data_IF_943713265850
#
_entry.id   IF_943713265850
#
_cell.length_a   1.000
_cell.length_b   1.000
_cell.length_c   1.000
_cell.angle_alpha   90.00
_cell.angle_beta   90.00
_cell.angle_gamma   90.00
#
_symmetry.space_group_name_H-M   'P 1'
#
loop_
_entity.id
_entity.type
_entity.pdbx_description
1 polymer ?
#
# COMPACT_ATOMS: atom_id res chain seq x y z
N UNK A 1 -1.17 26.10 -7.11
CA UNK A 1 0.20 25.20 -7.10
C UNK A 1 0.21 25.01 -8.77
N UNK A 2 1.60 26.29 -9.43
CA UNK A 2 1.55 26.16 -10.84
C UNK A 2 2.48 24.23 -11.20
N UNK A 3 1.07 23.79 -11.69
CA UNK A 3 0.87 22.64 -12.36
C UNK A 3 1.59 22.33 -13.61
N UNK A 4 1.64 23.26 -14.55
CA UNK A 4 2.74 23.62 -15.88
C UNK A 4 4.36 23.02 -15.53
N UNK A 5 4.55 23.27 -14.26
CA UNK A 5 6.20 22.97 -14.23
C UNK A 5 6.77 21.16 -13.93
N UNK A 6 5.29 20.76 -13.92
CA UNK A 6 5.48 19.40 -14.08
C UNK A 6 5.01 18.52 -14.85
N UNK A 7 4.29 18.99 -15.07
CA UNK A 7 3.22 18.39 -16.43
C UNK A 7 2.90 19.25 -17.32
N UNK A 8 3.61 19.24 -19.11
CA UNK A 8 3.19 19.80 -19.98
C UNK A 8 1.37 19.21 -20.55
N UNK A 9 0.96 19.78 -20.21
CA UNK A 9 -0.38 20.00 -20.77
C UNK A 9 -0.69 19.78 -21.98
N UNK A 10 0.43 20.33 -23.11
CA UNK A 10 -0.06 20.55 -24.35
C UNK A 10 0.64 19.05 -25.01
N UNK A 11 1.84 18.80 -24.49
CA UNK A 11 2.48 17.14 -24.61
C UNK A 11 1.79 15.91 -24.11
N UNK A 12 0.51 16.48 -22.84
CA UNK A 12 -0.22 15.37 -22.68
C UNK A 12 -1.70 15.53 -24.17
N UNK A 13 -1.97 16.58 -23.96
CA UNK A 13 -3.36 16.33 -25.12
C UNK A 13 -2.77 15.79 -26.43
N UNK A 14 -1.97 16.09 -27.25
CA UNK A 14 -1.31 15.58 -28.47
C UNK A 14 -1.00 14.11 -28.86
N UNK A 15 -0.26 13.72 -27.46
CA UNK A 15 -0.16 12.38 -26.87
C UNK A 15 -1.19 11.45 -27.04
N UNK A 16 -2.63 12.45 -26.22
CA UNK A 16 -3.88 11.73 -25.88
C UNK A 16 -4.75 11.43 -27.68
N UNK A 17 -4.64 12.82 -28.35
CA UNK A 17 -5.10 12.86 -29.95
C UNK A 17 -4.76 11.82 -30.49
N UNK A 18 -3.13 11.48 -30.41
CA UNK A 18 -2.47 10.05 -30.56
C UNK A 18 -2.89 8.87 -30.70
N UNK A 19 -3.13 8.62 -29.59
CA UNK A 19 -3.85 7.43 -28.94
C UNK A 19 -5.28 7.19 -29.22
N UNK A 20 -6.27 8.00 -29.95
CA UNK A 20 -7.76 8.65 -29.66
C UNK A 20 -8.20 8.61 -28.77
N UNK A 21 -7.72 8.93 -27.59
CA UNK A 21 -8.47 9.40 -26.33
C UNK A 21 -9.14 11.39 -26.67
N UNK A 22 -9.76 11.19 -27.67
CA UNK A 22 -10.49 12.80 -27.68
C UNK A 22 -9.62 13.56 -28.51
N UNK A 23 -9.94 14.61 -28.94
CA UNK A 23 -9.15 15.71 -29.31
C UNK A 23 -9.83 17.24 -28.48
N UNK A 24 -9.34 17.90 -28.56
CA UNK A 24 -9.12 19.31 -28.18
C UNK A 24 -8.17 19.74 -26.53
N UNK A 25 -8.30 20.73 -25.73
CA UNK A 25 -7.67 20.93 -24.43
C UNK A 25 -7.91 19.97 -23.52
N UNK A 26 -6.95 19.56 -22.59
CA UNK A 26 -7.62 19.71 -21.18
C UNK A 26 -8.23 20.66 -20.46
N UNK A 27 -9.28 20.55 -20.22
CA UNK A 27 -9.65 21.23 -19.10
C UNK A 27 -10.21 20.87 -17.80
N UNK A 28 -10.32 21.89 -16.87
CA UNK A 28 -10.95 21.78 -15.65
C UNK A 28 -9.76 20.60 -14.51
N UNK A 29 -8.30 21.90 -14.82
CA UNK A 29 -6.94 20.60 -14.46
C UNK A 29 -7.00 21.12 -12.99
N UNK A 30 -6.66 20.10 -12.28
CA UNK A 30 -6.49 20.26 -11.13
C UNK A 30 -5.31 18.98 -10.05
N UNK A 31 -4.59 19.38 -9.32
CA UNK A 31 -3.89 18.03 -8.13
C UNK A 31 -5.08 17.32 -7.72
N UNK A 32 -4.77 15.98 -7.54
CA UNK A 32 -5.25 14.55 -6.74
C UNK A 32 -4.56 15.29 -5.30
N UNK A 33 -4.83 15.19 -4.43
CA UNK A 33 -3.88 15.42 -3.27
C UNK A 33 -4.25 14.07 -2.37
N UNK A 34 -3.47 13.47 -1.59
CA UNK A 34 -3.11 12.16 -0.89
C UNK A 34 -2.12 11.57 -1.19
N UNK A 35 -1.43 11.41 -1.94
CA UNK A 35 0.22 10.71 -2.23
C UNK A 35 1.39 12.19 -2.24
N UNK A 36 2.07 11.66 -1.58
CA UNK A 36 3.24 12.79 -0.74
C UNK A 36 4.69 12.80 -2.02
N UNK A 37 4.25 11.48 -3.11
CA UNK A 37 5.44 11.35 -3.92
C UNK A 37 5.57 11.43 -5.26
N UNK A 38 4.29 11.03 -5.78
CA UNK A 38 3.95 11.02 -7.11
C UNK A 38 2.72 12.46 -7.43
N UNK A 39 3.39 12.65 -8.87
CA UNK A 39 2.05 13.67 -9.34
C UNK A 39 0.98 13.01 -9.71
N UNK A 40 0.19 13.90 -9.31
CA UNK A 40 -1.36 13.09 -9.83
C UNK A 40 -2.17 14.16 -10.19
N UNK A 41 -2.67 14.58 -11.41
CA UNK A 41 -3.69 15.52 -11.99
C UNK A 41 -5.25 14.43 -12.21
N UNK A 42 -6.34 15.30 -11.55
CA UNK A 42 -7.44 15.10 -12.38
C UNK A 42 -7.63 16.07 -13.93
N UNK A 43 -8.68 16.04 -14.79
CA UNK A 43 -8.79 17.22 -16.10
C UNK A 43 -9.79 16.04 -16.69
N UNK A 44 -10.90 16.85 -16.98
CA UNK A 44 -11.68 16.62 -17.80
C UNK A 44 -10.98 16.66 -19.33
N UNK A 45 -11.37 15.69 -20.78
CA UNK A 45 -11.65 16.02 -22.11
C UNK A 45 -12.54 15.59 -22.89
N UNK A 46 -13.00 16.17 -23.84
CA UNK A 46 -13.94 15.97 -24.66
C UNK A 46 -15.23 15.61 -23.91
N UNK A 47 -15.52 16.43 -22.71
CA UNK A 47 -16.27 15.86 -21.48
C UNK A 47 -16.34 14.29 -20.95
N UNK A 48 -15.35 13.71 -21.00
CA UNK A 48 -14.64 12.57 -20.53
C UNK A 48 -13.47 13.27 -19.29
N UNK A 49 -13.69 12.46 -17.63
CA UNK A 49 -12.74 12.74 -17.11
C UNK A 49 -11.50 12.15 -16.66
N UNK A 50 -10.23 12.29 -16.64
CA UNK A 50 -9.24 11.06 -16.33
C UNK A 50 -8.71 11.75 -14.72
N UNK A 51 -7.60 10.89 -14.76
CA UNK A 51 -6.64 10.88 -13.81
C UNK A 51 -5.56 10.67 -15.10
N UNK A 52 -4.17 11.45 -14.07
CA UNK A 52 -2.57 11.01 -15.08
C UNK A 52 -2.26 10.44 -13.73
N UNK A 53 -1.18 9.57 -13.48
CA UNK A 53 -0.17 9.67 -12.81
C UNK A 53 1.00 9.51 -13.54
N UNK A 54 1.90 10.31 -12.95
CA UNK A 54 3.39 10.11 -13.25
C UNK A 54 4.42 9.87 -11.98
N UNK A 55 5.62 9.82 -12.07
CA UNK A 55 6.63 9.86 -10.67
C UNK A 55 6.73 11.22 -10.28
N UNK A 56 7.54 10.91 -9.01
CA UNK A 56 7.65 12.49 -8.59
C UNK A 56 8.37 13.58 -9.39
N UNK A 57 8.11 14.76 -8.67
CA UNK A 57 8.86 16.02 -8.94
C UNK A 57 9.97 15.71 -9.56
N UNK A 58 10.83 15.45 -8.52
CA UNK A 58 12.16 15.46 -8.98
C UNK A 58 12.33 13.88 -9.28
N UNK A 59 12.76 12.64 -10.58
CA UNK A 59 12.74 11.59 -10.77
C UNK A 59 14.00 11.08 -10.02
N UNK A 60 13.96 9.95 -9.51
CA UNK A 60 15.20 9.15 -8.71
C UNK A 60 15.04 8.21 -10.25
N UNK A 61 16.29 7.54 -9.77
CA UNK A 61 16.68 6.43 -10.96
C UNK A 61 15.74 5.32 -11.06
N UNK A 62 14.39 4.64 -10.13
CA UNK A 62 13.75 3.84 -10.32
C UNK A 62 12.29 4.21 -10.62
N UNK A 63 12.43 6.10 -10.76
CA UNK A 63 10.62 6.60 -11.00
C UNK A 63 9.85 6.13 -12.09
N UNK A 64 10.36 5.80 -13.14
CA UNK A 64 9.97 5.46 -14.48
C UNK A 64 9.50 3.87 -14.17
N UNK A 65 10.29 3.18 -14.12
CA UNK A 65 10.02 0.98 -13.68
C UNK A 65 8.73 1.24 -12.83
N UNK A 66 8.54 2.30 -11.55
CA UNK A 66 7.66 2.18 -10.80
C UNK A 66 6.48 2.42 -11.32
N UNK A 67 6.05 3.52 -12.12
CA UNK A 67 5.33 3.69 -12.91
C UNK A 67 4.49 2.61 -14.04
N UNK A 68 5.49 2.47 -14.76
CA UNK A 68 5.52 1.58 -15.67
C UNK A 68 5.32 0.14 -14.74
N UNK A 69 5.71 -0.50 -13.64
CA UNK A 69 5.05 -1.71 -13.18
C UNK A 69 3.84 -1.92 -12.46
N UNK A 70 3.23 -0.36 -11.95
CA UNK A 70 2.09 -0.05 -11.69
C UNK A 70 0.95 -0.33 -12.83
N UNK A 71 1.02 0.00 -14.01
CA UNK A 71 0.48 -0.06 -15.36
C UNK A 71 0.58 -1.34 -15.75
N UNK A 72 1.49 -2.33 -15.46
CA UNK A 72 1.63 -3.76 -15.59
C UNK A 72 0.29 -4.25 -14.80
N UNK A 73 0.68 -3.64 -13.41
CA UNK A 73 -0.49 -4.85 -12.50
C UNK A 73 -1.99 -4.33 -12.86
N UNK A 74 -2.36 -2.63 -12.92
CA UNK A 74 -3.63 -2.36 -13.45
C UNK A 74 -4.26 -3.26 -14.70
N UNK A 75 -3.47 -3.07 -15.92
CA UNK A 75 -3.57 -4.27 -17.07
C UNK A 75 -4.09 -5.23 -16.63
N UNK A 76 -3.63 -5.84 -15.93
CA UNK A 76 -3.56 -6.87 -15.17
C UNK A 76 -4.70 -7.58 -14.92
N UNK A 77 -4.93 -6.64 -13.46
CA UNK A 77 -6.69 -6.60 -12.96
C UNK A 77 -7.61 -6.52 -13.92
N UNK A 78 -7.64 -5.79 -14.94
CA UNK A 78 -8.73 -5.91 -15.94
C UNK A 78 -9.51 -6.96 -16.19
N UNK A 79 -10.73 -6.66 -15.72
CA UNK A 79 -11.76 -7.75 -15.80
C UNK A 79 -12.02 -8.58 -14.98
N UNK A 80 -11.19 -8.77 -13.34
CA UNK A 80 -11.09 -9.33 -12.52
C UNK A 80 -11.93 -8.63 -11.57
N UNK A 81 -12.41 -9.62 -10.58
CA UNK A 81 -13.58 -8.60 -9.46
C UNK A 81 -12.96 -8.03 -7.85
N UNK A 82 -11.49 -7.91 -8.51
CA UNK A 82 -10.64 -7.02 -7.84
C UNK A 82 -10.68 -5.64 -7.64
N UNK A 83 -11.50 -4.98 -7.25
CA UNK A 83 -11.51 -3.41 -7.43
C UNK A 83 -9.86 -2.18 -6.67
N UNK A 84 -9.83 -1.83 -8.44
CA UNK A 84 -8.76 -0.91 -8.61
C UNK A 84 -9.20 -0.30 -9.77
N UNK A 85 -8.29 0.88 -9.75
CA UNK A 85 -8.51 2.21 -10.45
C UNK A 85 -8.29 1.48 -11.93
N UNK A 86 -9.24 1.79 -12.86
CA UNK A 86 -9.37 1.32 -14.41
C UNK A 86 -8.05 1.82 -15.00
N UNK A 87 -7.68 1.15 -15.72
CA UNK A 87 -6.21 1.79 -16.80
C UNK A 87 -6.92 2.30 -17.74
N UNK A 88 -6.71 3.42 -18.68
CA UNK A 88 -6.94 3.83 -20.00
C UNK A 88 -6.10 3.56 -21.02
N UNK A 89 -4.72 4.10 -20.41
CA UNK A 89 -3.54 4.29 -21.29
C UNK A 89 -2.43 4.34 -20.65
N UNK A 90 -1.44 3.94 -20.89
CA UNK A 90 0.44 4.26 -20.22
C UNK A 90 1.39 4.74 -21.79
N UNK A 91 1.83 5.83 -21.07
CA UNK A 91 3.03 6.53 -22.05
C UNK A 91 4.25 6.24 -21.49
N UNK A 92 4.73 5.11 -22.35
CA UNK A 92 6.38 4.99 -21.95
C UNK A 92 7.54 5.67 -22.54
N UNK A 93 7.03 6.42 -23.51
CA UNK A 93 7.78 7.36 -24.26
C UNK A 93 7.66 8.60 -22.96
N UNK A 94 9.14 8.80 -23.05
CA UNK A 94 9.76 9.63 -21.71
C UNK A 94 10.09 11.13 -22.69
N UNK A 95 9.72 10.86 -23.88
CA UNK A 95 10.14 12.34 -24.45
C UNK A 95 8.68 13.47 -24.59
N UNK A 96 7.64 12.88 -24.42
CA UNK A 96 6.46 13.36 -23.86
C UNK A 96 5.94 14.77 -22.44
N UNK A 97 6.81 14.04 -21.70
CA UNK A 97 7.09 14.76 -19.97
C UNK A 97 8.34 14.90 -19.83
N UNK A 98 9.21 15.13 -20.47
CA UNK A 98 10.56 15.78 -19.96
C UNK A 98 11.36 14.67 -19.06
N UNK A 99 11.42 13.22 -19.73
CA UNK A 99 11.54 12.39 -19.00
C UNK A 99 11.41 11.50 -18.03
N UNK A 100 9.50 11.62 -17.92
CA UNK A 100 8.92 11.18 -17.23
C UNK A 100 7.73 10.32 -18.00
N UNK A 101 7.47 9.13 -17.62
CA UNK A 101 6.81 8.08 -18.44
C UNK A 101 5.20 8.82 -17.35
N UNK A 102 4.13 8.41 -17.45
CA UNK A 102 2.80 8.03 -17.21
C UNK A 102 1.40 7.36 -17.60
N UNK A 103 1.26 7.58 -16.78
CA UNK A 103 -0.13 6.99 -17.27
C UNK A 103 -1.74 7.77 -16.98
N UNK A 104 -2.91 7.38 -17.86
CA UNK A 104 -4.31 7.65 -17.85
C UNK A 104 -4.88 6.23 -17.04
N UNK A 105 -5.79 6.99 -15.97
CA UNK A 105 -7.02 5.99 -15.28
C UNK A 105 -8.32 6.79 -15.22
N UNK A 106 -9.35 6.29 -15.01
CA UNK A 106 -10.80 6.39 -14.83
C UNK A 106 -10.61 7.47 -13.12
N UNK A 107 -11.05 8.56 -12.97
CA UNK A 107 -11.44 8.36 -11.53
C UNK A 107 -12.36 7.78 -10.69
N UNK A 108 -11.69 7.55 -9.87
CA UNK A 108 -12.14 6.46 -8.41
C UNK A 108 -13.59 7.16 -8.05
N UNK A 109 -14.72 7.36 -7.95
CA UNK A 109 -15.72 8.10 -7.42
C UNK A 109 -15.67 7.01 -6.30
N UNK A 110 -14.92 7.78 -4.96
CA UNK A 110 -14.78 7.08 -3.57
C UNK A 110 -14.28 8.12 -2.76
N UNK A 111 -13.86 7.89 -1.01
CA UNK A 111 -13.16 8.71 -0.48
C UNK A 111 -11.82 7.74 -0.03
N UNK A 112 -11.00 8.28 0.51
CA UNK A 112 -9.89 7.68 1.63
C UNK A 112 -10.04 8.23 2.87
N UNK A 113 -10.23 6.83 3.67
CA UNK A 113 -10.20 6.75 4.55
C UNK A 113 -9.36 7.55 5.98
N UNK A 114 -7.88 7.35 5.32
CA UNK A 114 -6.59 8.36 6.08
C UNK A 114 -7.11 10.27 5.80
N UNK A 115 -8.02 10.25 5.11
CA UNK A 115 -8.11 11.73 5.01
C UNK A 115 -9.14 12.20 5.63
N UNK A 116 -10.29 11.46 6.04
CA UNK A 116 -11.44 12.06 6.57
C UNK A 116 -12.36 10.89 6.54
N UNK A 117 -13.63 10.91 6.69
CA UNK A 117 -14.10 9.60 7.15
C UNK A 117 -15.82 10.91 6.85
N UNK A 118 -16.47 10.73 5.84
CA UNK A 118 -18.04 11.38 5.28
C UNK A 118 -18.89 11.25 6.08
N UNK A 119 -20.27 12.06 6.30
CA UNK A 119 -21.43 11.86 7.69
C UNK A 119 -21.40 10.31 7.86
N UNK A 120 -22.09 9.87 6.87
CA UNK A 120 -22.82 8.61 7.24
C UNK A 120 -21.72 7.65 7.67
N UNK A 121 -20.28 7.74 7.07
CA UNK A 121 -19.07 6.52 7.83
C UNK A 121 -18.96 6.92 9.27
N UNK A 122 -18.61 8.48 8.89
CA UNK A 122 -18.63 9.36 10.85
C UNK A 122 -19.90 8.56 11.68
N UNK A 123 -20.94 8.78 11.09
CA UNK A 123 -22.19 8.53 12.38
C UNK A 123 -22.60 7.02 12.29
N UNK A 124 -22.29 6.10 11.86
CA UNK A 124 -22.50 5.21 11.87
C UNK A 124 -21.92 3.77 11.83
N UNK A 125 -21.52 3.25 13.20
CA UNK A 125 -20.87 2.30 13.32
C UNK A 125 -20.78 1.08 12.96
N UNK A 126 -22.05 0.39 12.29
CA UNK A 126 -22.66 -0.48 11.62
C UNK A 126 -21.89 -0.55 10.56
N UNK A 127 -21.46 0.93 9.80
CA UNK A 127 -21.24 1.00 8.38
C UNK A 127 -19.69 0.91 8.54
N UNK A 128 -18.86 1.40 9.41
CA UNK A 128 -17.36 1.21 9.93
C UNK A 128 -17.22 -0.48 9.94
N UNK A 129 -18.04 -0.83 10.93
CA UNK A 129 -17.64 -2.47 10.97
C UNK A 129 -17.77 -2.79 9.66
N UNK A 130 -18.61 -2.81 8.65
CA UNK A 130 -18.56 -3.16 7.28
C UNK A 130 -17.76 -2.98 6.26
N UNK A 131 -17.42 -1.63 6.47
CA UNK A 131 -15.54 -1.30 6.11
C UNK A 131 -14.59 -2.19 6.63
N UNK A 132 -14.41 -2.55 7.48
CA UNK A 132 -13.35 -3.62 7.71
C UNK A 132 -13.53 -4.56 6.72
N UNK A 133 -14.78 -5.34 7.07
CA UNK A 133 -14.96 -6.99 6.32
C UNK A 133 -15.31 -6.54 5.10
N UNK A 134 -15.28 -5.39 4.34
CA UNK A 134 -14.90 -5.05 2.80
C UNK A 134 -13.61 -5.32 2.26
N UNK A 135 -12.75 -4.85 3.07
CA UNK A 135 -11.01 -4.48 3.29
C UNK A 135 -10.67 -6.51 3.16
N UNK A 136 -11.27 -6.81 4.11
CA UNK A 136 -10.90 -8.39 3.99
C UNK A 136 -11.50 -9.13 2.91
N UNK A 137 -12.04 -8.75 2.01
CA UNK A 137 -13.19 -9.05 0.47
C UNK A 137 -12.65 -8.67 -0.56
N UNK A 138 -11.72 -7.73 0.01
CA UNK A 138 -11.15 -6.85 -1.49
C UNK A 138 -9.40 -7.77 -1.75
N UNK A 139 -8.99 -7.67 -0.42
CA UNK A 139 -7.71 -8.58 -0.11
C UNK A 139 -7.80 -10.34 -0.37
N UNK A 140 -8.93 -10.31 -0.29
CA UNK A 140 -9.06 -12.33 -0.37
C UNK A 140 -9.19 -12.00 -1.98
N UNK A 141 -9.97 -11.76 -3.12
CA UNK A 141 -9.88 -11.66 -4.56
C UNK A 141 -8.91 -11.27 -4.82
N UNK A 142 -7.83 -10.24 -4.36
CA UNK A 142 -6.55 -10.08 -4.89
C UNK A 142 -5.94 -11.36 -4.48
N UNK A 143 -6.00 -12.08 -3.54
CA UNK A 143 -5.03 -13.07 -3.79
C UNK A 143 -5.55 -14.59 -4.13
N UNK A 144 -6.64 -14.12 -4.74
CA UNK A 144 -7.29 -15.32 -5.40
C UNK A 144 -7.08 -15.42 -7.23
N UNK A 145 -6.59 -13.71 -7.50
CA UNK A 145 -6.29 -13.75 -8.78
C UNK A 145 -5.22 -15.24 -9.36
N UNK A 146 -5.04 -15.74 -10.29
CA UNK A 146 -3.90 -16.50 -11.27
C UNK A 146 -3.32 -15.12 -11.85
N UNK A 147 -2.17 -15.04 -11.04
CA UNK A 147 -0.97 -14.35 -11.65
C UNK A 147 -0.28 -14.67 -12.81
N UNK A 148 -0.48 -16.38 -13.12
CA UNK A 148 -0.02 -16.47 -14.03
C UNK A 148 -0.89 -16.28 -15.45
N UNK A 149 -1.94 -16.54 -15.30
CA UNK A 149 -3.08 -16.35 -16.41
C UNK A 149 -3.40 -14.79 -16.79
N UNK A 150 -2.77 -14.06 -15.70
CA UNK A 150 -3.65 -12.62 -16.12
C UNK A 150 -1.55 -11.83 -16.75
N UNK A 151 -1.06 -12.75 -16.94
CA UNK A 151 0.52 -12.10 -17.57
C UNK A 151 1.46 -12.22 -16.74
N UNK A 152 1.60 -12.11 -15.26
CA UNK A 152 2.48 -11.48 -14.13
C UNK A 152 3.23 -12.45 -13.46
N UNK A 153 3.61 -14.02 -14.28
CA UNK A 153 4.86 -14.65 -14.12
C UNK A 153 6.14 -14.07 -14.11
N UNK A 154 6.40 -13.39 -14.55
CA UNK A 154 7.69 -12.87 -14.37
C UNK A 154 7.59 -11.44 -13.65
N UNK A 155 6.45 -10.93 -12.97
CA UNK A 155 6.68 -9.42 -11.82
C UNK A 155 7.20 -9.57 -10.85
N UNK A 156 7.76 -10.58 -10.34
CA UNK A 156 8.35 -10.59 -8.99
C UNK A 156 9.25 -12.48 -8.81
N UNK A 157 9.63 -12.33 -8.01
CA UNK A 157 10.61 -13.23 -7.72
C UNK A 157 9.95 -14.24 -6.48
N UNK A 158 8.81 -15.19 -6.52
CA UNK A 158 8.71 -16.01 -5.40
C UNK A 158 9.50 -17.02 -4.70
N UNK A 159 10.18 -17.77 -5.95
CA UNK A 159 11.36 -18.83 -5.27
C UNK A 159 12.25 -18.17 -4.32
N UNK A 160 11.99 -18.56 -3.12
CA UNK A 160 12.71 -18.65 -1.81
C UNK A 160 12.51 -17.21 -1.56
N UNK A 161 10.82 -16.80 -1.59
CA UNK A 161 10.18 -15.28 -0.78
C UNK A 161 10.70 -15.65 0.59
N UNK A 162 10.04 -16.01 1.17
CA UNK A 162 9.76 -16.01 2.61
C UNK A 162 11.03 -16.07 3.43
N UNK A 163 12.27 -17.05 3.12
CA UNK A 163 13.73 -17.23 3.24
C UNK A 163 13.91 -15.71 3.42
N UNK A 164 13.80 -14.69 2.33
CA UNK A 164 14.56 -13.62 2.21
C UNK A 164 14.24 -12.44 2.98
N UNK A 165 12.79 -12.26 3.51
CA UNK A 165 12.26 -11.62 4.42
C UNK A 165 13.38 -10.74 5.21
N UNK A 166 13.30 -12.14 6.34
CA UNK A 166 14.17 -11.26 7.93
C UNK A 166 15.51 -10.94 7.06
N UNK A 167 16.21 -11.99 7.03
CA UNK A 167 17.30 -11.29 6.00
C UNK A 167 17.52 -9.85 5.49
N UNK A 168 16.61 -9.68 4.27
CA UNK A 168 16.70 -8.45 3.98
C UNK A 168 16.19 -7.19 4.89
N UNK A 169 14.99 -7.68 5.78
CA UNK A 169 14.20 -6.39 6.74
C UNK A 169 15.86 -6.19 8.06
N UNK A 170 16.73 -6.83 8.40
CA UNK A 170 17.70 -6.56 9.01
C UNK A 170 18.87 -6.26 8.34
N UNK A 171 18.85 -6.53 7.20
CA UNK A 171 20.09 -5.50 6.17
C UNK A 171 19.27 -4.19 6.23
N UNK A 172 18.39 -4.19 5.68
CA UNK A 172 17.64 -2.68 5.69
C UNK A 172 18.12 -1.86 7.17
N UNK A 173 17.77 -2.50 8.21
CA UNK A 173 18.31 -1.91 9.79
C UNK A 173 19.57 -1.76 10.11
N UNK A 174 20.41 -2.55 9.17
CA UNK A 174 21.58 -2.31 9.69
C UNK A 174 22.18 -1.18 8.78
N UNK A 175 21.42 -0.80 7.65
CA UNK A 175 21.68 0.55 6.23
C UNK A 175 21.44 1.96 7.65
N UNK A 176 20.46 1.67 8.87
CA UNK A 176 20.64 2.63 8.93
C UNK A 176 21.66 3.14 10.24
N UNK A 177 22.81 2.65 10.31
CA UNK A 177 23.71 3.24 11.10
C UNK A 177 25.07 3.86 10.48
N UNK A 178 24.75 3.86 8.92
CA UNK A 178 25.39 5.13 8.47
C UNK A 178 24.58 6.81 8.62
N UNK A 179 23.46 6.90 9.13
CA UNK A 179 22.96 8.11 9.66
C UNK A 179 23.76 8.51 10.20
N UNK A 180 24.64 9.55 10.31
CA UNK A 180 24.90 10.47 11.40
C UNK A 180 24.10 10.75 13.00
N UNK A 181 24.72 10.48 13.70
CA UNK A 181 23.69 10.85 14.96
C UNK A 181 22.89 9.60 15.19
N UNK A 182 22.59 8.24 15.05
CA UNK A 182 21.76 7.33 15.20
C UNK A 182 22.02 6.54 15.60
N UNK A 183 21.96 6.13 17.17
CA UNK A 183 22.54 5.57 18.05
C UNK A 183 22.54 4.09 17.85
N UNK A 184 22.04 3.43 16.41
CA UNK A 184 21.44 2.66 16.50
C UNK A 184 20.38 1.45 16.92
N UNK A 185 19.48 0.76 16.66
CA UNK A 185 18.64 0.15 17.06
C UNK A 185 18.21 0.07 18.49
N UNK A 186 17.32 0.67 19.02
CA UNK A 186 17.01 0.40 20.26
C UNK A 186 15.59 -0.43 20.34
N UNK A 187 15.18 -1.40 19.75
CA UNK A 187 14.44 -1.71 19.47
C UNK A 187 14.53 -3.68 20.75
N UNK A 188 13.33 -3.64 21.69
CA UNK A 188 13.43 -4.62 22.19
C UNK A 188 13.23 -6.03 21.91
N UNK A 189 13.69 -7.09 21.31
CA UNK A 189 13.47 -8.39 21.50
C UNK A 189 13.71 -8.71 20.09
N UNK A 190 14.81 -7.80 19.36
CA UNK A 190 14.30 -7.73 17.90
C UNK A 190 15.01 -8.56 17.62
N UNK A 191 16.00 -9.59 18.14
CA UNK A 191 17.08 -11.12 18.06
C UNK A 191 15.83 -11.87 18.34
N UNK A 192 15.12 -11.98 19.18
CA UNK A 192 14.08 -13.21 19.55
C UNK A 192 13.17 -13.01 18.71
N UNK A 193 12.48 -11.90 18.10
CA UNK A 193 11.10 -11.76 17.18
C UNK A 193 12.07 -12.26 15.42
N UNK A 194 13.61 -12.28 15.67
CA UNK A 194 13.91 -12.57 13.94
C UNK A 194 14.65 -13.81 14.34
N UNK A 195 15.01 -14.32 14.76
CA UNK A 195 14.76 -16.26 15.23
C UNK A 195 13.58 -16.61 15.36
N UNK A 196 13.34 -16.28 15.92
CA UNK A 196 11.25 -16.86 15.95
C UNK A 196 11.18 -16.89 14.42
N UNK A 197 10.71 -15.71 13.87
CA UNK A 197 10.18 -15.79 12.24
C UNK A 197 11.53 -16.86 11.73
N UNK A 198 12.41 -16.85 11.90
CA UNK A 198 13.38 -18.20 10.80
C UNK A 198 13.09 -19.38 10.90
N UNK A 199 12.41 -19.69 12.48
CA UNK A 199 12.39 -21.10 12.87
C UNK A 199 11.52 -21.60 12.57
N UNK A 200 10.61 -20.33 12.74
CA UNK A 200 8.68 -20.85 12.49
C UNK A 200 8.19 -20.87 10.63
N UNK A 201 9.25 -20.07 9.72
CA UNK A 201 8.88 -20.31 8.93
C UNK A 201 7.65 -21.02 8.28
N UNK A 202 6.93 -20.42 7.41
CA UNK A 202 6.40 -21.30 6.46
C UNK A 202 6.67 -22.52 5.63
N UNK A 203 6.67 -23.71 5.79
CA UNK A 203 7.20 -24.46 4.75
C UNK A 203 7.08 -24.47 3.32
N UNK A 204 5.69 -24.52 3.43
CA UNK A 204 4.74 -24.22 2.24
C UNK A 204 4.10 -23.34 2.14
N UNK A 205 3.77 -22.58 0.94
CA UNK A 205 2.27 -21.22 0.50
C UNK A 205 2.64 -21.27 -0.60
N UNK A 206 1.78 -20.33 -1.09
CA UNK A 206 0.90 -20.40 -2.58
C UNK A 206 1.19 -19.16 -3.51
N UNK A 207 2.50 -18.95 -4.59
CA UNK A 207 2.39 -17.42 -4.92
C UNK A 207 1.00 -16.81 -5.58
N UNK A 208 1.30 -15.54 -4.96
CA UNK A 208 -0.05 -14.63 -5.72
C UNK A 208 0.48 -13.15 -5.82
N UNK A 209 -0.44 -12.41 -6.15
CA UNK A 209 -0.29 -11.28 -6.16
C UNK A 209 -0.29 -10.57 -4.46
N UNK A 210 0.26 -9.82 -4.48
CA UNK A 210 0.40 -8.72 -3.37
C UNK A 210 0.55 -7.64 -3.45
N UNK A 211 0.00 -6.58 -2.92
CA UNK A 211 -0.15 -5.25 -3.06
C UNK A 211 1.37 -4.79 -2.15
N UNK A 212 1.94 -5.24 -0.81
CA UNK A 212 2.98 -5.01 -0.67
C UNK A 212 2.92 -3.55 0.58
N UNK A 213 1.59 -3.63 0.65
CA UNK A 213 1.74 -2.36 1.47
C UNK A 213 -0.18 -1.73 2.05
N UNK A 214 -0.81 -3.02 2.00
CA UNK A 214 -2.30 -2.96 2.28
C UNK A 214 -2.86 -2.47 3.54
N UNK A 215 -3.24 -1.45 3.70
CA UNK A 215 -3.67 -0.65 4.59
C UNK A 215 -5.28 0.27 4.46
N UNK A 216 -5.55 0.84 5.38
CA UNK A 216 -6.46 1.81 5.35
C UNK A 216 -6.60 3.02 4.36
N UNK A 217 -4.97 3.46 4.33
CA UNK A 217 -5.06 4.36 3.44
C UNK A 217 -4.60 3.91 2.08
N UNK A 218 -4.33 2.99 1.69
CA UNK A 218 -4.55 2.75 0.73
C UNK A 218 -5.49 1.90 -0.18
N UNK A 219 -6.67 2.29 0.44
CA UNK A 219 -8.33 1.36 -0.52
C UNK A 219 -8.91 3.03 -0.07
N UNK A 220 -10.30 3.21 -1.02
CA UNK A 220 -10.79 4.19 -1.55
C UNK A 220 -12.18 3.39 -1.26
N UNK A 221 -13.49 3.64 -0.15
CA UNK A 221 -14.53 3.18 -0.19
C UNK A 221 -15.78 4.00 -0.86
N UNK A 222 -16.96 3.59 -1.01
CA UNK A 222 -17.89 3.88 -1.63
C UNK A 222 -18.24 5.11 -0.57
N UNK A 223 -19.03 6.54 -1.32
CA UNK A 223 -19.31 7.34 -0.47
C UNK A 223 -20.97 7.39 0.18
N UNK A 224 -21.31 6.03 -0.57
CA UNK A 224 -22.88 5.68 0.02
C UNK A 224 -22.96 4.50 0.55
N UNK A 225 -21.96 4.00 0.36
CA UNK A 225 -21.66 2.69 1.54
C UNK A 225 -20.65 1.74 2.42
N UNK A 226 -20.79 0.90 2.70
CA UNK A 226 -18.89 0.36 3.85
C UNK A 226 -17.71 -0.30 2.33
N UNK A 227 -18.27 -0.56 1.17
CA UNK A 227 -17.90 -0.87 0.50
C UNK A 227 -15.98 -0.37 -0.12
N UNK A 228 -15.12 -1.45 -0.31
CA UNK A 228 -14.07 -0.49 -0.98
C UNK A 228 -14.45 -1.01 -2.56
N UNK A 229 -13.86 0.28 -3.16
CA UNK A 229 -14.49 0.70 -4.48
C UNK A 229 -13.05 0.71 -5.47
N UNK A 230 -11.69 0.99 -4.55
CA UNK A 230 -10.34 0.43 -5.10
C UNK A 230 -9.58 0.35 -4.40
N UNK A 231 -8.55 -0.65 -4.85
CA UNK A 231 -7.18 -0.54 -4.22
C UNK A 231 -6.32 -0.09 -4.85
N UNK A 232 -5.56 1.35 -4.09
CA UNK A 232 -4.56 1.98 -5.18
C UNK A 232 -3.24 1.86 -3.97
N UNK A 233 -2.08 2.59 -4.57
CA UNK A 233 -1.04 2.60 -4.54
C UNK A 233 0.01 1.56 -4.76
N UNK A 234 -0.10 0.89 -6.35
CA UNK A 234 0.34 -0.41 -6.33
C UNK A 234 1.92 -0.33 -6.39
N UNK A 235 2.50 0.47 -5.79
CA UNK A 235 4.30 0.66 -6.29
C UNK A 235 4.71 -0.23 -5.27
N UNK A 236 3.94 -0.74 -4.25
CA UNK A 236 5.03 -2.09 -3.69
C UNK A 236 4.55 -3.35 -4.30
N UNK A 237 3.70 -3.17 -5.63
CA UNK A 237 3.00 -4.66 -5.73
C UNK A 237 4.16 -5.47 -6.13
N UNK A 238 3.95 -6.92 -5.75
CA UNK A 238 5.04 -8.16 -6.40
C UNK A 238 3.97 -9.38 -6.29
N UNK A 239 4.83 -10.26 -6.93
CA UNK A 239 4.39 -11.53 -6.83
C UNK A 239 5.17 -12.18 -5.58
N UNK A 240 4.01 -12.81 -4.22
CA UNK A 240 4.81 -13.45 -3.25
C UNK A 240 4.09 -14.16 -2.88
N UNK A 241 3.69 -14.24 -1.07
CA UNK A 241 2.82 -14.62 -0.52
C UNK A 241 1.62 -14.05 0.01
N UNK A 242 0.09 -13.58 -0.76
CA UNK A 242 -0.28 -13.21 -0.42
C UNK A 242 -1.42 -12.92 0.87
N UNK A 243 -0.59 -13.99 1.89
CA UNK A 243 -0.95 -13.86 3.41
C UNK A 243 -0.17 -12.82 4.10
N UNK A 244 1.03 -12.46 3.37
CA UNK A 244 1.63 -11.36 3.86
C UNK A 244 0.74 -9.82 3.99
N UNK A 245 -0.16 -9.36 2.95
CA UNK A 245 -0.67 -8.69 3.07
C UNK A 245 -2.19 -8.43 4.21
N UNK A 246 -2.47 -9.71 4.76
CA UNK A 246 -3.42 -10.04 5.40
C UNK A 246 -2.38 -9.76 6.44
N UNK A 247 -1.19 -9.93 6.92
CA UNK A 247 -0.22 -10.12 8.41
C UNK A 247 -0.62 -8.37 8.52
N UNK A 248 -0.25 -7.53 7.37
CA UNK A 248 0.04 -6.59 6.89
C UNK A 248 -0.93 -5.27 7.44
N UNK A 249 -2.56 -6.32 6.58
CA UNK A 249 -3.81 -5.40 7.21
C UNK A 249 -3.58 -5.55 9.01
N UNK A 250 -3.94 -6.58 9.64
CA UNK A 250 -4.02 -7.59 11.02
C UNK A 250 -3.15 -6.53 11.86
N UNK A 251 -1.73 -6.16 11.51
CA UNK A 251 -0.68 -5.23 12.01
C UNK A 251 -0.96 -3.64 12.69
N UNK A 252 -1.57 -3.29 10.95
CA UNK A 252 -1.42 -1.73 10.79
C UNK A 252 -3.24 -1.68 11.35
N UNK A 253 -4.15 -2.50 11.69
CA UNK A 253 -5.65 -2.24 11.91
C UNK A 253 -5.29 -1.74 13.54
N UNK A 254 -6.99 -1.24 13.57
CA UNK A 254 -7.03 -0.60 15.03
C UNK A 254 -6.82 -2.07 16.25
N UNK A 255 -6.18 -2.00 17.16
CA UNK A 255 -6.10 -3.16 17.97
C UNK A 255 -7.20 -3.03 19.22
N UNK A 256 -7.40 -3.85 20.09
CA UNK A 256 -8.51 -4.07 21.51
C UNK A 256 -8.26 -2.69 21.79
N UNK A 257 -6.85 -2.91 22.60
CA UNK A 257 -6.41 -1.89 23.66
C UNK A 257 -6.35 0.00 22.95
N UNK A 258 -7.06 0.11 21.88
CA UNK A 258 -7.54 0.89 20.80
C UNK A 258 -6.25 1.82 20.47
N UNK A 259 -5.32 1.07 20.40
CA UNK A 259 -3.94 1.64 19.53
C UNK A 259 -4.08 1.44 17.94
N UNK A 260 -3.22 2.13 17.27
CA UNK A 260 -3.61 1.87 16.06
C UNK A 260 -1.68 2.59 15.45
N UNK A 261 -1.08 1.87 14.68
CA UNK A 261 0.63 2.18 13.78
C UNK A 261 0.09 3.40 13.29
N UNK A 262 -0.91 3.46 12.62
CA UNK A 262 -1.24 4.38 12.00
C UNK A 262 -2.55 5.39 12.23
N UNK A 263 -2.20 7.19 12.20
CA UNK A 263 -3.04 7.51 13.38
C UNK A 263 -4.13 8.29 11.91
N UNK A 264 -5.11 7.02 11.27
CA UNK A 264 -5.62 7.33 10.20
C UNK A 264 -7.26 7.85 10.89
N UNK A 265 -7.95 8.83 10.48
CA UNK A 265 -9.54 9.13 10.77
C UNK A 265 -10.42 8.08 10.56
N UNK A 266 -10.18 6.69 10.62
CA UNK A 266 -10.70 5.46 10.77
C UNK A 266 -10.37 5.21 11.44
N UNK A 267 -9.56 4.68 11.80
CA UNK A 267 -8.06 4.38 13.44
C UNK A 267 -8.57 4.72 14.40
N UNK A 268 -8.74 5.52 14.38
CA UNK A 268 -9.19 6.93 15.58
C UNK A 268 -10.99 6.45 16.03
N UNK A 269 -12.12 5.52 15.23
CA UNK A 269 -13.17 5.59 15.26
C UNK A 269 -13.59 4.02 16.10
N UNK A 270 -14.32 4.31 17.18
CA UNK A 270 -15.25 2.97 17.24
C UNK A 270 -15.79 2.30 16.77
N UNK A 271 -16.52 1.26 16.89
CA UNK A 271 -17.27 0.31 16.19
C UNK A 271 -16.64 -0.17 15.08
N UNK A 272 -15.31 -0.14 14.54
CA UNK A 272 -14.59 -1.06 13.55
C UNK A 272 -14.77 -2.63 13.86
N UNK A 273 -14.69 -3.40 12.82
CA UNK A 273 -14.61 -4.84 13.01
C UNK A 273 -13.28 -5.01 13.66
N UNK A 274 -13.09 -6.22 14.24
CA UNK A 274 -11.40 -6.64 15.47
C UNK A 274 -10.84 -7.66 14.17
N UNK A 275 -9.34 -7.48 14.57
CA UNK A 275 -8.86 -8.20 14.11
C UNK A 275 -9.51 -9.90 14.05
N UNK A 276 -9.87 -10.76 14.68
CA UNK A 276 -10.84 -11.86 14.27
C UNK A 276 -11.74 -11.52 13.68
N UNK A 277 -12.98 -10.77 13.55
CA UNK A 277 -13.59 -10.68 12.14
C UNK A 277 -13.59 -10.10 10.75
N UNK A 278 -11.97 -9.95 10.70
CA UNK A 278 -11.40 -9.62 9.69
C UNK A 278 -10.78 -10.58 9.25
N UNK A 279 -9.99 -11.72 10.36
CA UNK A 279 -9.30 -12.89 10.01
C UNK A 279 -10.50 -14.00 9.73
N UNK A 280 -11.75 -13.79 10.28
CA UNK A 280 -12.88 -14.59 9.71
C UNK A 280 -13.61 -14.67 8.66
N UNK A 281 -13.92 -12.88 8.15
CA UNK A 281 -14.05 -12.72 6.73
C UNK A 281 -13.67 -13.38 5.54
N UNK A 282 -12.02 -13.01 6.27
CA UNK A 282 -10.95 -13.31 4.75
C UNK A 282 -10.90 -14.96 4.72
N UNK A 283 -11.08 -15.75 5.79
CA UNK A 283 -11.12 -17.02 5.64
C UNK A 283 -12.25 -17.82 5.23
N UNK A 284 -13.79 -16.90 4.94
CA UNK A 284 -14.69 -16.97 4.46
C UNK A 284 -14.61 -17.12 3.00
N UNK A 285 -13.43 -16.64 2.23
CA UNK A 285 -13.76 -16.00 0.95
C UNK A 285 -12.16 -16.98 0.61
N UNK A 286 -11.44 -17.61 0.58
CA UNK A 286 -10.07 -18.05 0.05
C UNK A 286 -9.90 -19.29 0.71
N UNK A 287 -9.15 -19.95 -0.05
CA UNK A 287 -8.98 -21.38 -0.02
C UNK A 287 -7.17 -21.63 0.53
N UNK A 288 -6.91 -21.07 0.82
CA UNK A 288 -5.33 -20.39 1.04
C UNK A 288 -5.22 -21.08 2.56
N UNK A 289 -4.33 -21.94 3.25
CA UNK A 289 -4.02 -22.13 4.44
C UNK A 289 -3.95 -21.00 5.50
N UNK A 290 -4.78 -21.20 6.48
CA UNK A 290 -4.52 -19.71 7.18
C UNK A 290 -3.90 -20.00 8.71
N UNK A 291 -3.53 -21.71 8.80
CA UNK A 291 -2.76 -22.02 9.81
C UNK A 291 -1.70 -21.31 10.73
N UNK A 292 -0.79 -20.57 10.07
CA UNK A 292 0.41 -20.21 10.17
C UNK A 292 0.01 -18.29 10.54
N UNK A 293 -1.77 -17.65 10.53
CA UNK A 293 -1.15 -15.88 10.37
C UNK A 293 -0.43 -15.13 11.47
N UNK A 294 -0.57 -16.49 12.74
CA UNK A 294 0.49 -15.76 13.60
C UNK A 294 1.59 -15.09 13.09
N UNK A 295 2.81 -16.33 12.28
CA UNK A 295 3.75 -16.17 11.71
C UNK A 295 3.89 -14.83 10.90
N UNK A 296 2.81 -14.50 9.73
CA UNK A 296 2.73 -13.87 9.09
C UNK A 296 2.15 -12.03 9.75
N UNK A 297 1.58 -12.17 10.53
CA UNK A 297 1.33 -11.13 11.36
C UNK A 297 2.75 -10.58 12.29
N UNK A 298 3.36 -11.35 12.73
CA UNK A 298 4.70 -10.97 13.08
C UNK A 298 5.68 -10.68 11.88
N UNK A 299 5.71 -11.26 10.88
CA UNK A 299 6.27 -10.70 10.18
C UNK A 299 5.85 -8.93 9.63
N UNK A 300 4.80 -9.33 9.74
CA UNK A 300 4.24 -8.00 9.29
C UNK A 300 4.48 -6.45 10.33
N UNK A 301 5.17 -7.00 11.83
CA UNK A 301 4.73 -6.05 13.00
C UNK A 301 6.82 -5.69 12.81
N UNK A 302 7.46 -6.86 12.53
CA UNK A 302 9.07 -6.71 12.10
C UNK A 302 9.21 -5.86 11.42
N UNK A 303 8.24 -6.17 10.40
CA UNK A 303 8.75 -5.25 8.64
C UNK A 303 8.63 -4.05 8.96
N UNK A 304 7.15 -4.23 9.45
CA UNK A 304 6.42 -2.68 9.45
C UNK A 304 7.80 -2.06 10.79
N UNK A 305 7.83 -2.53 11.61
CA UNK A 305 8.77 -1.74 12.96
C UNK A 305 9.99 -0.87 12.25
N UNK A 306 10.92 -1.86 11.49
CA UNK A 306 11.75 -1.79 10.80
C UNK A 306 11.97 -0.28 9.95
N UNK A 307 10.45 -0.96 9.12
CA UNK A 307 10.80 0.28 8.31
C UNK A 307 10.73 1.90 8.78
N UNK A 308 9.81 2.13 9.81
CA UNK A 308 9.36 3.58 10.58
C UNK A 308 10.69 3.71 11.10
N UNK A 309 11.60 3.14 11.61
CA UNK A 309 12.78 3.29 12.38
C UNK A 309 13.78 4.09 11.61
N UNK A 310 13.60 3.64 10.23
CA UNK A 310 14.73 4.24 8.95
C UNK A 310 14.27 5.97 9.46
N UNK A 311 12.77 6.78 9.62
CA UNK A 311 12.91 7.93 9.70
C UNK A 311 13.19 8.70 11.12
N UNK A 312 13.39 7.65 12.78
CA UNK A 312 13.99 8.09 13.28
C UNK A 312 15.63 8.72 12.61
N UNK A 313 16.43 7.00 12.26
CA UNK A 313 17.64 7.17 11.47
C UNK A 313 17.74 8.70 10.40
N UNK A 314 16.96 9.21 9.95
CA UNK A 314 17.25 10.36 8.79
C UNK A 314 16.69 11.64 10.37
N UNK A 315 15.98 11.22 11.02
CA UNK A 315 15.60 12.65 11.85
C UNK A 315 16.69 12.79 12.36
N UNK A 316 17.55 11.91 13.47
CA UNK A 316 18.99 12.18 14.08
C UNK A 316 19.87 12.56 12.81
N UNK A 317 20.25 12.32 11.86
CA UNK A 317 20.88 12.58 10.77
C UNK A 317 20.07 14.24 10.06
N UNK A 318 19.11 14.89 10.60
CA UNK A 318 18.43 15.93 10.48
C UNK A 318 17.59 16.16 9.14
N UNK A 319 17.37 15.10 8.13
CA UNK A 319 16.72 14.91 7.45
C UNK A 319 15.66 14.40 7.52
N UNK A 320 14.59 14.57 8.80
CA UNK A 320 13.66 14.28 9.26
C UNK A 320 13.04 15.05 10.21
N UNK A 321 11.84 15.60 10.38
CA UNK A 321 11.47 16.72 11.99
C UNK A 321 11.84 15.46 12.95
N UNK A 322 12.29 15.78 14.31
CA UNK A 322 12.62 15.31 15.73
C UNK A 322 11.60 14.68 16.43
N UNK A 323 10.59 15.48 16.42
CA UNK A 323 8.81 14.47 16.63
C UNK A 323 8.62 13.52 16.08
N UNK A 324 8.82 13.55 14.61
CA UNK A 324 8.04 12.53 13.83
C UNK A 324 8.56 10.94 13.96
N UNK A 325 10.57 11.38 13.99
CA UNK A 325 11.34 10.65 14.28
C UNK A 325 10.87 9.64 16.09
N UNK A 326 10.85 10.63 16.74
CA UNK A 326 10.39 10.10 18.28
C UNK A 326 8.83 9.21 18.44
N UNK A 327 7.98 9.42 17.54
CA UNK A 327 6.49 9.26 17.60
C UNK A 327 7.16 7.67 16.69
N UNK A 328 7.57 7.78 15.80
CA UNK A 328 7.62 6.59 14.83
C UNK A 328 8.48 5.29 15.54
N UNK A 329 9.66 6.19 16.20
CA UNK A 329 10.48 5.03 16.79
C UNK A 329 9.52 4.38 18.02
N UNK A 330 8.57 5.45 18.85
CA UNK A 330 7.80 4.82 19.83
C UNK A 330 6.49 3.97 19.30
N UNK A 331 6.31 3.83 18.25
CA UNK A 331 5.20 2.99 17.32
C UNK A 331 6.46 1.64 16.89
N UNK A 332 7.22 1.78 16.34
CA UNK A 332 8.53 0.56 16.21
C UNK A 332 8.40 -0.32 17.90
N UNK A 333 8.34 0.10 18.80
CA UNK A 333 8.72 -0.50 20.00
C UNK A 333 7.55 -1.01 20.36
N UNK A 334 6.41 -0.50 20.29
CA UNK A 334 4.81 -1.25 20.07
C UNK A 334 5.20 -2.40 19.45
N UNK A 335 5.25 -2.25 18.00
CA UNK A 335 5.17 -2.78 17.22
C UNK A 335 5.99 -4.61 17.33
N UNK A 336 6.97 -4.38 18.34
CA UNK A 336 7.74 -5.72 18.74
C UNK A 336 7.19 -5.75 19.80
N UNK A 337 6.77 -5.24 20.71
CA UNK A 337 5.87 -5.82 21.90
C UNK A 337 5.24 -6.99 21.47
N UNK A 338 4.22 -6.23 20.62
CA UNK A 338 3.33 -6.82 19.99
C UNK A 338 3.67 -7.98 18.92
N UNK A 339 4.61 -7.83 18.30
CA UNK A 339 4.92 -9.56 18.13
C UNK A 339 5.92 -10.41 18.74
N UNK A 340 6.16 -9.93 20.15
CA UNK A 340 6.70 -10.40 21.11
C UNK A 340 5.05 -11.40 21.90
N UNK A 341 4.24 -10.55 22.43
CA UNK A 341 2.74 -10.83 22.82
C UNK A 341 2.44 -12.18 22.02
N UNK A 342 2.34 -11.70 20.72
CA UNK A 342 1.40 -13.05 19.73
C UNK A 342 2.43 -14.51 19.72
N UNK A 343 4.01 -14.33 19.77
CA UNK A 343 4.91 -15.46 19.91
C UNK A 343 4.52 -16.49 20.91
N UNK A 344 4.28 -15.52 22.31
CA UNK A 344 4.50 -15.71 23.72
C UNK A 344 2.57 -16.80 23.59
N UNK A 345 1.58 -16.54 22.72
CA UNK A 345 0.54 -16.92 23.00
C UNK A 345 0.43 -17.89 21.99
N UNK A 346 1.68 -18.59 20.98
CA UNK A 346 1.73 -19.59 19.62
C UNK A 346 2.39 -20.21 20.57
N UNK A 347 3.22 -20.01 21.47
CA UNK A 347 3.83 -21.32 22.30
C UNK A 347 3.20 -22.20 23.19
#
# INVERSE_FOLDING_TARGET
>A
MDLEKYVDLNAVADWMSQQGLGDGPLADVSSVTGGTQNVMLRFTRAGRPYVLRRGPRHLRPRSNSVILRETKVLAALAGSDVPHPHLIAACDDTSVLGDAVFYLMDPVDGFNAGEGLPPLHAGDAGVRFQMGLSMADALARLGAVDHVAVGLSDFGRPDGFLERQVPRWLSELESYNEYDGYPGPQIPGIDDVSSWLQERRPKTWTPGIMHGDYHAANVMFSRTGPDVVAIVDWEMCTIGDPLLDLGWLLATWRQPDGSSVFGHALGGQDGLASTDDLLDRYAANTTRDLSQMTWYTVLACFKLGIVIEGTLARACAGKAEKEVGDQLHAATVHLFERALGLIDKDA
#
